data_IF_753092993479
#
_entry.id   IF_753092993479
#
_cell.length_a   1.000
_cell.length_b   1.000
_cell.length_c   1.000
_cell.angle_alpha   90.00
_cell.angle_beta   90.00
_cell.angle_gamma   90.00
#
_symmetry.space_group_name_H-M   'P 1'
#
loop_
_entity.id
_entity.type
_entity.pdbx_description
1 polymer ?
#
# COMPACT_ATOMS: atom_id res chain seq x y z
N UNK A 1 -20.13 -38.97 22.79
CA UNK A 1 -19.56 -37.75 23.99
C UNK A 1 -18.01 -37.95 24.58
N UNK A 2 -17.47 -36.82 24.42
CA UNK A 2 -17.28 -35.61 23.57
C UNK A 2 -15.88 -35.34 23.58
N UNK A 3 -16.07 -34.87 22.21
CA UNK A 3 -14.89 -34.06 20.87
C UNK A 3 -13.20 -33.75 22.35
N UNK A 4 -12.13 -34.05 21.33
CA UNK A 4 -10.68 -33.89 21.27
C UNK A 4 -10.82 -32.70 20.87
N UNK A 5 -10.34 -31.55 21.71
CA UNK A 5 -10.03 -30.02 21.22
C UNK A 5 -8.20 -29.90 20.87
N UNK A 6 -7.69 -30.20 20.26
CA UNK A 6 -6.24 -29.31 20.25
C UNK A 6 -6.63 -28.02 20.00
N UNK A 7 -5.46 -27.47 20.73
CA UNK A 7 -5.14 -25.83 20.98
C UNK A 7 -4.79 -25.77 19.55
N UNK A 8 -5.85 -24.95 18.97
CA UNK A 8 -5.12 -24.27 17.36
C UNK A 8 -4.73 -22.94 17.73
N UNK A 9 -3.24 -22.90 17.28
CA UNK A 9 -2.40 -21.87 17.92
C UNK A 9 -2.99 -20.91 16.33
N UNK A 10 -3.85 -20.01 17.36
CA UNK A 10 -4.76 -18.92 16.64
C UNK A 10 -3.79 -17.59 17.13
N UNK A 11 -2.99 -17.78 15.91
CA UNK A 11 -2.01 -16.60 15.30
C UNK A 11 -0.88 -17.14 14.53
N UNK A 12 -0.62 -17.24 13.57
CA UNK A 12 0.29 -17.51 12.67
C UNK A 12 -0.40 -17.45 11.00
N UNK A 13 -1.05 -16.55 10.79
CA UNK A 13 -1.14 -16.11 9.36
C UNK A 13 0.39 -15.30 8.71
N UNK A 14 1.46 -16.11 9.07
CA UNK A 14 2.37 -15.86 8.46
C UNK A 14 2.04 -16.49 6.73
N UNK A 15 2.12 -15.55 5.71
CA UNK A 15 2.37 -15.73 4.57
C UNK A 15 3.16 -14.11 4.13
N UNK A 16 4.53 -14.36 4.45
CA UNK A 16 5.52 -13.81 3.82
C UNK A 16 5.46 -14.40 1.96
N UNK A 17 4.46 -13.44 1.46
CA UNK A 17 4.18 -13.98 -0.13
C UNK A 17 5.22 -12.82 -0.71
N UNK A 18 6.43 -12.80 -1.14
CA UNK A 18 7.59 -12.32 -1.55
C UNK A 18 7.14 -12.47 -2.90
N UNK A 19 6.47 -11.25 -3.29
CA UNK A 19 6.28 -10.83 -4.78
C UNK A 19 7.18 -10.27 -5.43
N UNK A 20 8.11 -11.65 -6.22
CA UNK A 20 8.90 -11.10 -7.18
C UNK A 20 8.58 -10.17 -8.93
N UNK A 21 8.13 -8.92 -8.13
CA UNK A 21 8.39 -8.14 -9.38
C UNK A 21 9.20 -6.93 -9.06
N UNK A 22 10.51 -7.64 -9.47
CA UNK A 22 11.47 -6.48 -9.30
C UNK A 22 11.07 -5.88 -10.81
N UNK A 23 11.79 -4.49 -11.28
CA UNK A 23 11.52 -3.61 -12.09
C UNK A 23 10.56 -2.33 -11.96
N UNK A 24 9.82 -2.45 -11.43
CA UNK A 24 8.39 -1.25 -11.11
C UNK A 24 8.34 0.01 -9.77
N UNK A 25 9.11 -0.65 -9.23
CA UNK A 25 9.27 0.95 -8.27
C UNK A 25 7.97 0.78 -7.03
N UNK A 26 7.33 -0.21 -7.32
CA UNK A 26 5.93 -0.71 -5.84
C UNK A 26 6.60 -1.08 -4.73
N UNK A 27 5.94 -0.46 -4.28
CA UNK A 27 5.63 -1.22 -2.63
C UNK A 27 4.68 -2.10 -2.91
N UNK A 28 5.33 -3.34 -1.37
CA UNK A 28 4.40 -4.06 -1.63
C UNK A 28 3.06 -3.40 -0.22
N UNK A 29 1.68 -3.97 -0.79
CA UNK A 29 0.53 -3.21 -0.16
C UNK A 29 -0.08 -4.95 0.79
N UNK A 30 -0.32 -4.53 2.03
CA UNK A 30 -0.59 -5.61 2.90
C UNK A 30 -1.60 -5.65 2.20
N UNK A 31 -2.49 -6.76 2.15
CA UNK A 31 -3.94 -7.93 2.53
C UNK A 31 -4.75 -7.51 3.74
N UNK A 32 -5.03 -6.38 3.80
CA UNK A 32 -5.71 -6.48 5.09
C UNK A 32 -7.92 -6.89 5.06
N UNK A 33 -8.20 -7.47 6.43
CA UNK A 33 -8.57 -8.53 6.41
C UNK A 33 -10.17 -7.34 6.58
N UNK A 34 -9.62 -6.59 7.30
CA UNK A 34 -10.73 -5.45 7.96
C UNK A 34 -10.48 -4.27 7.24
N UNK A 35 -11.20 -3.96 6.06
CA UNK A 35 -10.91 -2.76 5.40
C UNK A 35 -11.46 -1.54 6.33
N UNK A 36 -12.34 -1.67 7.35
CA UNK A 36 -12.59 -0.24 7.87
C UNK A 36 -11.59 -0.08 8.91
N UNK A 37 -11.10 -0.74 9.72
CA UNK A 37 -10.19 -0.41 10.54
C UNK A 37 -8.81 -0.75 10.24
N UNK A 38 -8.22 -2.14 9.12
CA UNK A 38 -7.05 -2.01 8.79
C UNK A 38 -6.68 -1.25 7.14
N UNK A 39 -7.31 -0.87 6.99
CA UNK A 39 -7.36 0.35 5.57
C UNK A 39 -6.65 1.20 5.82
N UNK A 40 -7.09 2.16 7.28
CA UNK A 40 -6.33 2.76 7.97
C UNK A 40 -4.93 2.94 8.56
N UNK A 41 -4.59 2.12 8.35
CA UNK A 41 -3.52 1.93 9.05
C UNK A 41 -1.93 2.60 8.33
N UNK A 42 -1.51 3.04 8.68
CA UNK A 42 0.13 3.54 7.74
C UNK A 42 0.53 2.35 6.56
N UNK A 43 0.86 0.63 7.29
CA UNK A 43 1.07 0.56 6.89
C UNK A 43 0.07 -0.07 5.56
N UNK A 44 -1.01 0.13 5.69
CA UNK A 44 -1.39 -0.32 4.21
C UNK A 44 -2.07 0.74 3.41
N UNK A 45 -1.60 2.25 3.88
CA UNK A 45 -2.79 3.33 3.16
C UNK A 45 -1.54 4.29 2.32
N UNK A 46 0.36 3.74 3.21
CA UNK A 46 1.36 4.16 2.36
C UNK A 46 1.30 3.77 0.90
N UNK A 47 1.83 2.34 1.03
CA UNK A 47 2.28 1.75 -0.40
C UNK A 47 1.05 1.72 -1.03
N UNK A 48 -0.29 2.16 -0.51
CA UNK A 48 -1.79 2.01 -1.29
C UNK A 48 -1.07 3.38 -2.38
N UNK A 49 -1.59 4.36 -1.54
CA UNK A 49 -0.84 5.67 -2.30
C UNK A 49 0.17 6.21 -3.01
N UNK A 50 1.31 5.47 -2.67
CA UNK A 50 2.26 5.57 -3.99
C UNK A 50 2.34 4.71 -5.17
N UNK A 51 2.03 3.31 -4.82
CA UNK A 51 1.28 2.55 -6.19
C UNK A 51 0.71 3.11 -6.75
N UNK A 52 -0.34 4.89 -6.29
CA UNK A 52 -1.03 5.33 -7.13
C UNK A 52 -0.45 6.64 -7.95
N UNK A 53 0.95 6.63 -7.75
CA UNK A 53 1.43 7.60 -8.24
C UNK A 53 1.93 7.03 -9.92
N UNK A 54 1.64 7.73 -10.59
CA UNK A 54 2.65 7.83 -12.21
C UNK A 54 4.08 7.92 -11.81
N UNK A 55 4.48 7.06 -12.30
CA UNK A 55 6.20 6.76 -12.50
C UNK A 55 6.72 7.65 -12.08
N UNK A 56 6.93 8.43 -13.35
CA UNK A 56 7.52 9.84 -13.46
C UNK A 56 7.92 10.71 -12.04
N UNK A 57 6.12 10.42 -10.92
CA UNK A 57 6.56 11.34 -10.14
C UNK A 57 7.29 10.83 -9.03
N UNK A 58 7.57 9.04 -9.22
CA UNK A 58 8.26 8.17 -8.32
C UNK A 58 9.78 8.16 -8.22
N UNK A 59 10.15 8.16 -9.69
CA UNK A 59 11.37 8.34 -9.93
C UNK A 59 12.31 10.22 -10.06
N UNK A 60 11.32 10.81 -9.11
CA UNK A 60 12.09 12.18 -9.14
C UNK A 60 13.20 12.15 -8.34
N UNK A 61 14.44 12.63 -8.54
CA UNK A 61 15.69 12.59 -7.77
C UNK A 61 15.87 13.39 -6.78
N UNK A 62 15.07 14.46 -6.44
CA UNK A 62 14.99 15.21 -4.94
C UNK A 62 13.80 14.92 -4.50
N UNK A 63 13.82 14.94 -3.49
CA UNK A 63 12.40 15.22 -2.34
C UNK A 63 11.55 16.82 -2.69
N UNK A 64 12.46 17.77 -3.23
CA UNK A 64 11.80 19.00 -3.70
C UNK A 64 11.62 18.93 -4.70
N UNK A 65 12.11 18.05 -5.90
CA UNK A 65 11.10 18.03 -6.77
C UNK A 65 9.89 17.16 -6.90
N UNK A 66 10.16 15.90 -6.04
CA UNK A 66 8.96 15.23 -5.35
C UNK A 66 7.80 16.00 -5.41
N UNK A 67 8.09 16.76 -4.21
CA UNK A 67 6.76 17.82 -3.84
C UNK A 67 6.61 18.42 -4.67
N UNK A 68 7.16 19.51 -5.15
CA UNK A 68 6.65 20.20 -6.38
C UNK A 68 5.58 19.46 -7.17
N UNK A 69 6.12 18.07 -8.14
CA UNK A 69 5.59 17.67 -8.96
C UNK A 69 4.40 17.22 -8.11
N UNK A 70 4.22 16.03 -7.21
CA UNK A 70 3.21 15.39 -6.99
C UNK A 70 2.26 16.68 -6.24
N UNK A 71 2.58 18.30 -5.92
CA UNK A 71 1.46 18.87 -6.15
C UNK A 71 0.59 19.66 -7.02
N UNK A 72 1.53 19.22 -8.04
CA UNK A 72 1.38 20.01 -9.57
C UNK A 72 -0.21 18.87 -10.26
N UNK A 73 0.53 17.17 -10.09
CA UNK A 73 -0.08 16.24 -10.00
C UNK A 73 -1.51 16.15 -9.18
N UNK A 74 -1.51 16.40 -7.83
CA UNK A 74 -3.07 16.70 -7.31
C UNK A 74 -4.13 17.93 -7.89
N UNK A 75 -3.40 18.90 -8.26
CA UNK A 75 -4.17 20.28 -8.38
C UNK A 75 -4.96 19.79 -9.58
N UNK A 76 -4.00 19.74 -10.21
CA UNK A 76 -4.49 19.28 -11.92
C UNK A 76 -5.74 17.76 -11.80
N UNK A 77 -5.41 16.89 -11.06
CA UNK A 77 -6.31 15.65 -10.60
C UNK A 77 -7.64 16.48 -9.93
N UNK A 78 -7.70 17.24 -9.32
CA UNK A 78 -9.06 17.65 -8.84
C UNK A 78 -9.92 18.97 -9.36
N UNK A 79 -8.46 20.21 -10.46
CA UNK A 79 -9.21 20.99 -10.83
C UNK A 79 -9.65 20.98 -12.31
N UNK A 80 -9.04 19.47 -12.65
CA UNK A 80 -9.22 19.49 -14.32
C UNK A 80 -10.45 18.95 -14.66
N UNK A 81 -11.81 18.66 -13.92
CA UNK A 81 -13.14 18.42 -14.14
C UNK A 81 -13.94 19.93 -13.79
N UNK A 82 -13.36 20.91 -14.11
CA UNK A 82 -13.95 21.87 -13.86
C UNK A 82 -14.03 22.32 -15.44
#
# INVERSE_FOLDING_TARGET
>A
MGLLLPIFPIWSCRTYLHVRSQDAGLLIVPRISKQTAGGRAFSYRAPFLWNGLPTHLRDADSVSTFKSLLKTHLFSRSYDRV
#
